data_IF_292375297088
#
_entry.id   IF_292375297088
#
_cell.length_a   1.000
_cell.length_b   1.000
_cell.length_c   1.000
_cell.angle_alpha   90.00
_cell.angle_beta   90.00
_cell.angle_gamma   90.00
#
_symmetry.space_group_name_H-M   'P 1'
#
loop_
_entity.id
_entity.type
_entity.pdbx_description
1 polymer ?
#
# COMPACT_ATOMS: atom_id res chain seq x y z
N UNK A 1 17.19 -7.14 15.29
CA UNK A 1 16.09 -6.00 14.86
C UNK A 1 16.11 -5.42 13.71
N UNK A 2 15.50 -5.50 13.21
CA UNK A 2 15.08 -5.40 11.38
C UNK A 2 15.31 -4.07 11.16
N UNK A 3 14.66 -3.13 12.25
CA UNK A 3 15.05 -1.46 12.06
C UNK A 3 16.28 -0.97 12.08
N UNK A 4 17.09 -1.94 12.65
CA UNK A 4 18.69 -1.63 13.24
C UNK A 4 19.42 -2.06 11.94
N UNK A 5 18.89 -3.19 11.19
CA UNK A 5 19.44 -3.22 9.98
C UNK A 5 19.35 -2.78 9.12
N UNK A 6 18.25 -2.20 8.88
CA UNK A 6 17.59 -1.10 7.73
C UNK A 6 18.45 0.02 7.88
N UNK A 7 18.75 0.86 9.10
CA UNK A 7 18.91 1.69 9.23
C UNK A 7 20.42 1.80 9.48
N UNK A 8 21.07 0.74 9.91
CA UNK A 8 22.47 0.85 9.61
C UNK A 8 23.09 1.07 7.91
N UNK A 9 21.90 0.78 6.95
CA UNK A 9 22.53 1.15 5.34
C UNK A 9 21.66 2.15 5.07
N UNK A 10 20.38 2.38 5.44
CA UNK A 10 19.93 3.30 4.55
C UNK A 10 19.75 4.59 5.11
N UNK A 11 19.74 4.46 6.83
CA UNK A 11 20.09 5.76 7.58
C UNK A 11 21.29 6.57 7.37
N UNK A 12 22.08 5.60 7.77
CA UNK A 12 23.71 6.41 7.64
C UNK A 12 23.78 7.10 6.16
N UNK A 13 23.43 6.33 5.00
CA UNK A 13 23.62 7.04 3.98
C UNK A 13 22.75 8.65 4.30
N UNK A 14 21.11 8.42 4.51
CA UNK A 14 20.71 9.71 4.60
C UNK A 14 21.09 10.32 5.11
N UNK A 15 21.71 10.00 6.42
CA UNK A 15 22.11 10.97 7.58
C UNK A 15 23.64 11.75 6.86
N UNK A 16 24.05 11.00 6.19
CA UNK A 16 25.51 11.27 5.07
C UNK A 16 25.09 12.40 4.18
N UNK A 17 24.05 12.47 3.52
CA UNK A 17 23.54 13.04 2.26
C UNK A 17 22.69 14.28 2.64
N UNK A 18 21.95 13.97 3.32
CA UNK A 18 20.64 15.10 3.25
C UNK A 18 20.55 15.50 4.87
N UNK A 19 20.25 16.97 4.73
CA UNK A 19 20.19 17.85 6.20
C UNK A 19 18.90 18.61 5.80
N UNK A 20 17.80 18.66 5.16
CA UNK A 20 17.02 19.17 5.52
C UNK A 20 16.04 18.80 5.85
N UNK A 21 14.43 18.94 5.32
CA UNK A 21 13.31 18.47 6.10
C UNK A 21 11.89 18.22 5.29
N UNK A 22 12.58 18.26 3.60
CA UNK A 22 11.69 17.39 2.55
C UNK A 22 11.65 16.16 2.67
N UNK A 23 10.79 15.38 3.53
CA UNK A 23 10.23 13.90 2.90
C UNK A 23 10.80 13.97 1.57
N UNK A 24 10.11 13.82 0.39
CA UNK A 24 10.32 13.74 -0.98
C UNK A 24 11.89 13.17 -1.17
N UNK A 25 12.31 14.60 -1.28
CA UNK A 25 14.03 14.35 -0.94
C UNK A 25 14.79 13.48 -0.19
N UNK A 26 14.12 13.43 1.02
CA UNK A 26 15.01 12.50 1.70
C UNK A 26 14.43 10.79 0.96
N UNK A 27 13.08 11.06 0.65
CA UNK A 27 13.02 9.54 -0.10
C UNK A 27 13.40 9.19 -1.42
N UNK A 28 13.99 9.95 -1.70
CA UNK A 28 14.75 9.67 -3.25
C UNK A 28 15.79 9.45 -2.67
N UNK A 29 16.48 9.43 -2.22
CA UNK A 29 17.93 9.12 -1.78
C UNK A 29 17.83 7.97 -1.08
N UNK A 30 17.03 7.38 -0.59
CA UNK A 30 16.25 6.15 0.25
C UNK A 30 16.02 4.93 -1.46
N UNK A 31 15.47 5.65 -1.93
CA UNK A 31 14.54 5.19 -3.79
C UNK A 31 15.94 5.08 -4.16
N UNK A 32 16.99 5.44 -4.63
CA UNK A 32 17.93 5.64 -5.41
C UNK A 32 19.20 4.73 -4.98
N UNK A 33 19.20 4.26 -3.55
CA UNK A 33 19.76 3.29 -3.75
C UNK A 33 18.57 1.98 -3.87
N UNK A 34 17.39 1.82 -3.30
CA UNK A 34 16.63 0.56 -3.18
C UNK A 34 16.50 0.45 -4.93
N UNK A 35 16.83 1.24 -5.98
CA UNK A 35 16.84 0.88 -7.09
C UNK A 35 18.04 0.44 -7.76
N UNK A 36 19.58 0.40 -6.84
CA UNK A 36 20.23 -0.26 -7.70
C UNK A 36 20.11 -1.76 -7.43
N UNK A 37 19.77 -1.82 -6.75
CA UNK A 37 19.51 -3.19 -5.47
C UNK A 37 19.31 -4.56 -7.01
N UNK A 38 20.00 -5.46 -6.98
CA UNK A 38 19.09 -6.38 -7.76
C UNK A 38 17.78 -7.15 -7.08
N UNK A 39 16.64 -6.85 -7.76
CA UNK A 39 15.39 -7.81 -7.35
C UNK A 39 14.99 -8.82 -7.83
N UNK A 40 14.74 -9.81 -7.55
CA UNK A 40 14.41 -11.06 -8.16
C UNK A 40 12.80 -11.03 -8.20
N UNK A 41 11.82 -10.54 -9.22
CA UNK A 41 10.51 -10.10 -9.41
C UNK A 41 9.89 -11.19 -9.78
N UNK A 42 8.99 -12.22 -9.00
CA UNK A 42 8.43 -13.22 -9.47
C UNK A 42 6.68 -13.06 -9.76
N UNK A 43 6.27 -13.63 -10.60
CA UNK A 43 5.03 -13.52 -10.13
C UNK A 43 3.90 -14.42 -9.79
N UNK A 44 4.87 -15.31 -9.57
CA UNK A 44 3.95 -16.83 -9.51
C UNK A 44 4.43 -16.70 -7.78
N UNK A 45 5.30 -16.24 -7.14
CA UNK A 45 5.43 -15.90 -5.69
C UNK A 45 4.09 -15.57 -4.57
N UNK A 46 3.73 -17.01 -4.06
CA UNK A 46 2.65 -17.61 -3.24
C UNK A 46 2.62 -17.76 -2.07
N UNK A 47 4.10 -17.16 -1.42
CA UNK A 47 4.24 -17.91 0.17
C UNK A 47 3.53 -16.57 1.09
N UNK A 48 4.03 -16.84 2.11
CA UNK A 48 3.29 -16.42 3.29
C UNK A 48 4.38 -15.11 3.31
N UNK A 49 3.47 -14.14 3.79
CA UNK A 49 4.68 -12.73 3.76
C UNK A 49 5.77 -12.82 4.47
N UNK A 50 6.80 -12.58 3.97
CA UNK A 50 8.20 -12.51 4.39
C UNK A 50 8.72 -11.55 5.11
N UNK A 51 9.62 -11.86 6.46
CA UNK A 51 10.04 -10.53 7.42
C UNK A 51 10.90 -10.17 6.77
N UNK A 52 11.19 -8.90 7.24
CA UNK A 52 11.93 -8.09 6.79
C UNK A 52 13.27 -8.39 6.59
N UNK A 53 13.73 -8.62 7.40
CA UNK A 53 15.30 -9.68 7.49
C UNK A 53 15.62 -10.40 6.41
N UNK A 54 14.94 -11.21 6.10
CA UNK A 54 14.40 -12.66 5.02
C UNK A 54 14.55 -11.31 3.63
N UNK A 55 13.91 -10.61 3.34
CA UNK A 55 13.42 -9.38 2.37
C UNK A 55 14.93 -8.53 2.12
N UNK A 56 15.31 -8.04 3.07
CA UNK A 56 17.22 -7.39 3.41
C UNK A 56 17.76 -8.22 2.70
N UNK A 57 18.48 -10.16 2.88
CA UNK A 57 19.37 -9.86 2.07
C UNK A 57 18.82 -10.92 0.74
N UNK A 58 17.59 -11.29 0.68
CA UNK A 58 17.22 -12.48 -0.21
C UNK A 58 16.56 -11.65 -1.63
N UNK A 59 15.73 -10.49 -1.26
CA UNK A 59 15.43 -9.66 -2.38
C UNK A 59 14.81 -10.33 -3.83
N UNK A 60 13.87 -10.80 -3.13
CA UNK A 60 12.68 -11.83 -4.16
C UNK A 60 11.59 -11.40 -3.88
N UNK A 61 10.46 -11.60 -4.90
CA UNK A 61 8.96 -11.55 -4.71
C UNK A 61 8.13 -11.06 -5.28
N UNK A 62 7.30 -10.92 -5.15
CA UNK A 62 6.03 -9.97 -5.71
C UNK A 62 6.05 -8.69 -5.77
N UNK A 63 4.86 -7.87 -6.52
CA UNK A 63 4.57 -6.54 -6.11
C UNK A 63 4.22 -6.09 -4.47
N UNK A 64 3.92 -7.62 -3.16
CA UNK A 64 3.92 -7.30 -2.04
C UNK A 64 4.79 -7.36 -1.56
N UNK A 65 5.98 -7.99 -1.84
CA UNK A 65 7.56 -8.22 -1.12
C UNK A 65 8.18 -6.72 -1.69
N UNK A 66 8.08 -6.58 -2.93
CA UNK A 66 8.40 -5.13 -3.46
C UNK A 66 8.06 -4.02 -2.33
N UNK A 67 6.95 -3.88 -2.18
CA UNK A 67 6.23 -2.49 -1.53
C UNK A 67 6.72 -2.65 -0.23
N UNK A 68 6.85 -4.09 0.82
CA UNK A 68 7.77 -4.32 2.35
C UNK A 68 9.05 -4.23 2.09
N UNK A 69 9.89 -4.51 1.26
CA UNK A 69 11.27 -4.05 1.02
C UNK A 69 11.28 -2.82 1.26
N UNK A 70 10.49 -1.92 0.70
CA UNK A 70 9.96 -0.42 0.59
C UNK A 70 10.00 0.04 1.73
N UNK A 71 9.27 -0.23 2.69
CA UNK A 71 8.75 -0.06 3.70
C UNK A 71 9.45 -0.09 4.68
N UNK A 72 10.17 -1.27 5.22
CA UNK A 72 11.18 -1.28 5.88
C UNK A 72 12.18 -0.45 5.72
N UNK A 73 13.18 -0.16 4.27
CA UNK A 73 13.92 0.57 4.42
C UNK A 73 13.54 2.19 4.53
N UNK A 74 12.61 2.74 4.29
CA UNK A 74 11.65 4.31 4.50
C UNK A 74 11.66 4.27 6.14
N UNK A 75 11.01 3.32 6.77
CA UNK A 75 10.50 3.66 8.17
C UNK A 75 11.72 3.38 9.09
N UNK A 76 12.81 2.60 8.98
CA UNK A 76 13.73 2.39 9.32
C UNK A 76 14.54 4.16 9.66
N UNK A 77 14.26 4.68 8.91
CA UNK A 77 14.86 5.78 8.23
C UNK A 77 13.67 7.36 8.77
N UNK A 78 12.55 6.39 9.63
CA UNK A 78 11.58 7.79 9.71
C UNK A 78 10.64 8.44 9.18
N UNK A 79 10.57 7.83 7.90
CA UNK A 79 10.18 8.26 6.48
C UNK A 79 9.10 7.66 6.83
N UNK A 80 7.81 8.36 6.85
CA UNK A 80 6.37 7.86 7.15
C UNK A 80 5.37 7.25 5.52
N UNK A 81 5.49 6.03 4.99
CA UNK A 81 5.05 5.25 4.02
C UNK A 81 3.67 4.10 4.67
N UNK A 82 3.11 3.95 3.15
CA UNK A 82 2.00 3.15 3.74
C UNK A 82 2.21 2.20 2.50
N UNK A 83 1.07 0.96 2.38
CA UNK A 83 1.41 0.18 1.28
C UNK A 83 -0.68 0.19 0.59
N UNK A 84 -0.63 0.87 -0.30
CA UNK A 84 -2.01 0.92 -1.06
C UNK A 84 -2.22 -0.19 -1.70
N UNK A 85 -3.50 -1.13 -1.81
CA UNK A 85 -3.70 -2.15 -2.78
C UNK A 85 -5.07 -2.35 -3.52
N UNK A 86 -5.28 -2.84 -4.08
CA UNK A 86 -6.56 -3.37 -4.67
C UNK A 86 -6.67 -4.76 -4.92
N UNK A 87 -7.63 -5.79 -4.32
CA UNK A 87 -7.70 -6.66 -4.25
C UNK A 87 -8.14 -7.42 -5.81
N UNK A 88 -8.93 -6.55 -6.46
CA UNK A 88 -8.80 -7.20 -8.32
C UNK A 88 -9.11 -5.59 -8.90
N UNK A 89 -7.98 -5.79 -9.98
CA UNK A 89 -8.34 -5.19 -11.30
C UNK A 89 -9.47 -5.08 -12.56
N UNK A 90 -10.39 -4.36 -12.32
CA UNK A 90 -11.02 -5.15 -13.95
C UNK A 90 -10.40 -5.53 -15.35
N UNK A 91 -9.18 -4.40 -15.16
CA UNK A 91 -8.54 -4.63 -16.51
C UNK A 91 -7.26 -6.01 -16.17
N UNK A 92 -6.90 -6.53 -15.44
CA UNK A 92 -6.26 -7.38 -15.11
C UNK A 92 -5.92 -8.38 -14.13
N UNK A 93 -7.63 -8.53 -13.99
CA UNK A 93 -8.17 -9.51 -13.17
C UNK A 93 -7.24 -10.55 -12.05
N UNK A 94 -6.45 -9.48 -11.33
CA UNK A 94 -5.48 -9.69 -10.11
C UNK A 94 -5.39 -8.60 -9.43
N UNK A 95 -5.14 -9.27 -7.73
CA UNK A 95 -4.40 -8.24 -7.06
C UNK A 95 -3.28 -7.49 -7.48
N UNK A 96 -2.74 -5.98 -7.15
CA UNK A 96 -1.93 -5.02 -7.24
C UNK A 96 -1.58 -4.50 -6.13
N UNK A 97 -0.53 -3.82 -5.31
CA UNK A 97 -0.26 -3.15 -4.27
C UNK A 97 0.99 -2.40 -4.83
N UNK A 98 0.77 -0.79 -4.44
CA UNK A 98 1.88 -0.18 -4.91
C UNK A 98 2.36 0.75 -3.33
N UNK A 99 3.29 1.32 -3.38
CA UNK A 99 4.22 2.06 -2.08
C UNK A 99 3.38 3.54 -2.34
N UNK A 100 2.93 3.86 -0.54
CA UNK A 100 2.48 5.73 -0.52
C UNK A 100 3.39 6.65 0.44
N UNK A 101 3.64 7.62 -0.36
CA UNK A 101 4.76 8.43 0.86
C UNK A 101 3.77 9.46 1.12
N UNK A 102 3.80 9.31 2.72
CA UNK A 102 2.42 10.72 3.30
C UNK A 102 3.81 12.27 3.81
N UNK A 103 3.60 12.92 2.56
CA UNK A 103 4.12 13.90 2.60
C UNK A 103 3.77 15.46 3.93
N UNK A 104 4.93 16.35 3.95
CA UNK A 104 4.50 17.10 5.13
C UNK A 104 3.13 17.59 5.32
N UNK A 105 2.30 17.74 4.03
CA UNK A 105 1.08 18.10 3.78
C UNK A 105 -0.03 17.22 4.07
N UNK A 106 0.65 16.31 4.54
CA UNK A 106 -0.20 15.10 4.95
C UNK A 106 -1.21 14.40 3.82
N UNK A 107 -0.77 14.83 2.89
CA UNK A 107 -1.32 14.05 1.05
C UNK A 107 -0.42 12.77 1.18
N UNK A 108 -0.91 12.06 0.63
CA UNK A 108 -0.28 10.92 0.23
C UNK A 108 0.33 10.62 -1.00
N UNK A 109 1.36 10.41 -1.90
CA UNK A 109 2.03 10.08 -3.03
C UNK A 109 2.56 8.95 -3.47
N UNK A 110 2.06 8.10 -4.61
CA UNK A 110 2.36 7.31 -5.36
C UNK A 110 3.50 7.58 -5.66
N UNK A 111 4.59 5.92 -5.44
CA UNK A 111 5.84 5.76 -5.66
C UNK A 111 6.28 4.09 -5.75
N UNK A 112 7.41 3.87 -6.22
CA UNK A 112 8.00 2.18 -6.33
C UNK A 112 9.14 2.80 -6.61
N UNK A 113 9.97 1.70 -5.90
CA UNK A 113 11.66 1.88 -6.08
C UNK A 113 12.22 1.44 -7.76
N UNK A 114 11.12 0.64 -8.00
CA UNK A 114 11.45 -0.41 -9.62
C UNK A 114 10.62 0.57 -10.71
N UNK A 115 9.80 1.66 -10.41
CA UNK A 115 8.77 2.44 -11.50
C UNK A 115 9.06 3.23 -11.51
N UNK A 116 8.85 4.31 -10.28
CA UNK A 116 8.63 5.69 -10.51
C UNK A 116 9.19 6.90 -9.07
N UNK A 117 9.34 7.95 -9.00
CA UNK A 117 9.68 8.73 -7.52
C UNK A 117 8.36 9.19 -7.36
N UNK A 118 8.42 9.42 -5.83
CA UNK A 118 7.34 10.55 -5.38
C UNK A 118 7.79 11.80 -5.71
N UNK A 119 6.24 12.86 -6.15
CA UNK A 119 6.41 13.92 -6.56
C UNK A 119 4.80 14.23 -6.46
N UNK A 120 5.03 15.83 -5.98
CA UNK A 120 3.74 16.48 -5.45
C UNK A 120 3.08 16.70 -7.27
N UNK A 121 3.96 16.92 -7.96
CA UNK A 121 3.16 17.68 -8.98
C UNK A 121 2.83 17.07 -10.55
N UNK A 122 2.49 15.30 -9.46
CA UNK A 122 1.84 14.19 -10.58
C UNK A 122 1.18 13.21 -9.87
N UNK A 123 -0.15 13.44 -10.01
CA UNK A 123 -0.98 12.21 -9.90
C UNK A 123 -0.81 11.03 -11.11
N UNK A 124 -0.08 10.56 -10.31
CA UNK A 124 0.62 9.07 -10.89
C UNK A 124 -0.58 8.32 -11.91
N UNK A 125 -1.46 8.67 -12.75
CA UNK A 125 -2.28 6.94 -13.34
C UNK A 125 -1.39 6.05 -14.11
N UNK A 126 -0.84 5.15 -13.18
CA UNK A 126 -0.31 4.10 -14.00
C UNK A 126 -1.07 3.19 -15.26
N UNK A 127 -2.21 4.28 -15.27
CA UNK A 127 -3.20 3.21 -16.49
C UNK A 127 -3.76 2.47 -16.17
N UNK A 128 -3.90 1.68 -14.81
CA UNK A 128 -4.58 0.51 -14.66
C UNK A 128 -6.36 1.23 -14.09
N UNK A 129 -7.11 0.60 -15.05
CA UNK A 129 -8.81 0.72 -13.55
C UNK A 129 -8.63 -0.01 -12.76
N UNK A 130 -8.66 0.92 -11.28
CA UNK A 130 -8.91 0.59 -10.22
C UNK A 130 -10.01 0.18 -9.64
N UNK A 131 -10.02 -0.92 -8.68
CA UNK A 131 -11.89 -1.16 -8.05
C UNK A 131 -11.62 -0.11 -6.97
N UNK A 132 -12.19 -1.04 -5.87
CA UNK A 132 -11.62 -0.24 -4.49
C UNK A 132 -10.40 -0.42 -3.88
N UNK A 133 -9.97 0.83 -3.62
CA UNK A 133 -8.45 0.86 -2.87
C UNK A 133 -8.55 1.38 -1.31
N UNK A 134 -7.91 -0.29 -1.18
CA UNK A 134 -7.35 0.17 0.57
C UNK A 134 -6.02 0.36 0.79
N UNK A 135 -5.95 0.76 1.83
CA UNK A 135 -4.60 1.17 2.17
C UNK A 135 -4.18 0.40 3.86
N UNK A 136 -3.56 0.01 3.80
CA UNK A 136 -2.71 -0.92 5.62
C UNK A 136 -2.23 0.14 6.00
N UNK A 137 -2.80 0.11 6.96
CA UNK A 137 -2.64 1.24 8.60
C UNK A 137 -1.63 0.62 9.18
N UNK A 138 -1.33 1.72 10.05
CA UNK A 138 -0.09 0.70 11.25
C UNK A 138 -0.83 0.96 12.80
N UNK A 139 -1.54 1.52 12.90
CA UNK A 139 -2.58 1.90 13.70
C UNK A 139 -3.80 1.02 13.83
N UNK A 140 -5.06 1.07 14.65
CA UNK A 140 -6.33 0.14 14.73
C UNK A 140 -6.62 1.80 14.05
N UNK A 141 -8.08 1.14 12.85
CA UNK A 141 -8.91 2.53 12.18
C UNK A 141 -10.11 2.21 13.37
N UNK A 142 -10.53 2.89 13.35
CA UNK A 142 -11.64 3.58 14.15
C UNK A 142 -13.16 2.85 13.87
N UNK A 143 -13.65 2.05 14.38
CA UNK A 143 -15.11 1.08 13.53
C UNK A 143 -15.84 1.85 12.85
N UNK A 144 -15.92 1.77 11.96
CA UNK A 144 -17.11 2.12 10.71
C UNK A 144 -18.04 1.62 11.12
N UNK A 145 -17.85 0.06 11.66
CA UNK A 145 -18.69 -0.73 11.33
C UNK A 145 -18.41 -1.84 12.41
N UNK A 146 -18.60 -0.88 13.86
CA UNK A 146 -19.24 -1.21 15.25
C UNK A 146 -20.19 -2.67 15.58
N UNK A 147 -21.25 -2.91 14.64
CA UNK A 147 -22.12 -3.33 14.72
C UNK A 147 -21.94 -4.76 14.25
N UNK A 148 -20.80 -4.80 13.38
CA UNK A 148 -20.22 -6.68 12.75
C UNK A 148 -18.78 -7.35 12.99
N UNK A 149 -18.73 -6.48 14.18
CA UNK A 149 -17.57 -7.18 14.71
C UNK A 149 -17.17 -8.76 15.29
N UNK A 150 -19.15 -9.16 15.22
CA UNK A 150 -19.09 -10.68 15.66
C UNK A 150 -19.62 -11.74 14.10
N UNK A 151 -19.63 -11.35 13.14
CA UNK A 151 -19.97 -11.70 12.05
C UNK A 151 -19.45 -12.50 11.42
N UNK A 152 -18.88 -13.83 11.26
CA UNK A 152 -18.22 -14.85 10.55
C UNK A 152 -18.39 -14.60 8.73
N UNK A 153 -19.64 -14.17 8.01
CA UNK A 153 -20.18 -13.72 7.15
C UNK A 153 -19.17 -13.02 6.20
N UNK A 154 -18.56 -11.71 7.06
CA UNK A 154 -17.55 -10.65 6.20
C UNK A 154 -16.28 -11.20 5.64
N UNK A 155 -16.18 -10.81 4.27
CA UNK A 155 -14.84 -10.63 4.12
C UNK A 155 -13.47 -10.38 5.22
N UNK A 156 -12.72 -11.35 4.84
CA UNK A 156 -11.43 -11.17 6.09
C UNK A 156 -10.82 -9.46 5.68
N UNK A 157 -10.83 -9.11 4.35
CA UNK A 157 -10.27 -7.79 4.23
C UNK A 157 -11.35 -6.61 4.84
N UNK A 158 -12.58 -6.64 5.64
CA UNK A 158 -13.99 -6.07 5.75
C UNK A 158 -13.56 -6.18 7.82
N UNK A 159 -13.25 -7.26 7.68
CA UNK A 159 -12.66 -7.45 9.39
C UNK A 159 -11.28 -6.96 9.63
N UNK A 160 -10.35 -6.62 8.28
CA UNK A 160 -8.90 -6.33 8.95
C UNK A 160 -9.16 -4.68 9.42
N UNK A 161 -9.08 -4.74 11.07
CA UNK A 161 -8.86 -3.21 11.67
C UNK A 161 -7.92 -2.60 11.05
N UNK A 162 -6.68 -2.84 10.76
CA UNK A 162 -5.22 -2.13 10.22
C UNK A 162 -5.64 -1.72 8.48
N UNK A 163 -6.53 -2.00 7.94
CA UNK A 163 -7.49 -1.36 6.87
C UNK A 163 -7.93 -0.67 6.77
N UNK A 164 -7.91 0.73 5.95
CA UNK A 164 -8.75 1.78 5.74
C UNK A 164 -8.83 1.48 3.70
N UNK A 165 -10.35 2.45 3.99
CA UNK A 165 -10.73 2.50 2.23
C UNK A 165 -10.41 3.44 1.84
N UNK A 166 -9.57 3.86 1.00
CA UNK A 166 -9.26 5.45 0.52
C UNK A 166 -9.62 5.36 -1.32
N UNK A 167 -10.32 5.00 -1.04
CA UNK A 167 -10.56 4.85 -3.06
C UNK A 167 -11.54 6.19 -3.07
N UNK A 168 -11.78 7.38 -2.20
CA UNK A 168 -12.29 8.70 -2.60
C UNK A 168 -10.89 9.48 -2.68
N UNK A 169 -9.59 9.04 -2.16
CA UNK A 169 -8.47 9.83 -2.69
C UNK A 169 -7.90 9.87 -4.09
N UNK A 170 -8.47 8.49 -4.53
CA UNK A 170 -8.12 8.46 -5.65
C UNK A 170 -9.23 9.20 -7.36
N UNK A 171 -10.22 8.81 -6.98
CA UNK A 171 -11.39 9.14 -7.49
C UNK A 171 -12.46 9.93 -7.01
N UNK A 172 -12.15 10.39 -5.84
CA UNK A 172 -13.35 11.88 -5.71
C UNK A 172 -14.12 10.80 -5.09
N UNK A 173 -15.36 11.35 -4.49
CA UNK A 173 -16.89 10.81 -3.96
C UNK A 173 -17.36 11.08 -4.70
N UNK A 174 -17.89 9.88 -4.89
CA UNK A 174 -19.30 9.16 -6.24
C UNK A 174 -20.60 8.46 -5.20
N UNK A 175 -21.01 9.15 -4.62
CA UNK A 175 -21.82 8.03 -3.56
C UNK A 175 -23.19 7.83 -4.39
N UNK A 176 -23.97 6.99 -4.13
CA UNK A 176 -25.25 6.50 -4.95
C UNK A 176 -25.78 5.72 -4.18
N UNK A 177 -27.01 6.15 -4.23
CA UNK A 177 -27.69 5.82 -3.10
C UNK A 177 -28.43 5.00 -3.63
N UNK A 178 -28.61 3.61 -2.93
CA UNK A 178 -29.86 2.29 -3.84
C UNK A 178 -30.54 1.65 -2.54
N UNK A 179 -32.16 2.27 -2.90
CA UNK A 179 -33.01 1.62 -1.93
C UNK A 179 -32.98 0.18 -1.93
N UNK A 180 -33.04 -0.61 -0.88
CA UNK A 180 -32.76 -1.94 -0.22
C UNK A 180 -33.91 -2.12 0.78
N UNK A 181 -34.85 -3.13 0.20
CA UNK A 181 -35.77 -2.75 1.67
C UNK A 181 -34.77 -4.52 1.81
N UNK A 182 -35.23 -4.46 3.12
CA UNK A 182 -34.21 -6.14 4.02
C UNK A 182 -35.31 -6.28 4.92
N UNK A 183 -35.84 -8.03 5.28
CA UNK A 183 -36.44 -8.53 6.16
C UNK A 183 -35.30 -9.46 6.57
N UNK A 184 -34.98 -8.90 7.82
CA UNK A 184 -34.20 -9.77 9.26
C UNK A 184 -33.06 -8.97 8.91
N UNK A 185 -32.10 -9.98 9.50
CA UNK A 185 -29.86 -9.65 9.77
C UNK A 185 -29.38 -10.21 8.21
N UNK A 186 -29.71 -9.87 7.31
CA UNK A 186 -29.02 -9.96 6.15
C UNK A 186 -28.25 -9.00 5.67
N UNK A 187 -27.22 -9.49 4.87
CA UNK A 187 -25.74 -8.82 4.59
C UNK A 187 -26.40 -8.92 3.20
N UNK A 188 -26.04 -7.34 2.25
CA UNK A 188 -26.11 -7.11 0.70
C UNK A 188 -24.81 -6.93 0.31
N UNK A 189 -24.37 -7.47 -0.37
CA UNK A 189 -23.09 -6.92 -1.19
C UNK A 189 -22.99 -5.95 -2.42
N UNK A 190 -22.91 -5.19 -2.48
CA UNK A 190 -22.64 -4.67 -4.30
C UNK A 190 -21.93 -5.32 -5.18
N UNK A 191 -21.89 -6.23 -5.78
CA UNK A 191 -20.98 -6.72 -6.70
C UNK A 191 -20.93 -5.67 -7.66
N UNK A 192 -19.52 -5.43 -8.33
CA UNK A 192 -19.04 -5.17 -9.90
C UNK A 192 -18.94 -6.68 -10.41
N UNK A 193 -19.64 -6.58 -11.76
CA UNK A 193 -19.50 -7.09 -12.46
C UNK A 193 -18.32 -6.80 -13.41
N UNK A 194 -16.88 -7.60 -13.33
CA UNK A 194 -15.79 -7.51 -14.29
C UNK A 194 -16.71 -8.00 -16.26
N UNK A 195 -16.24 -7.44 -16.98
CA UNK A 195 -16.73 -8.00 -17.73
C UNK A 195 -15.48 -9.14 -18.33
N UNK A 196 -15.95 -10.52 -18.19
CA UNK A 196 -15.09 -11.67 -18.80
C UNK A 196 -14.96 -11.37 -20.57
N UNK A 197 -13.93 -10.76 -20.71
CA UNK A 197 -14.09 -10.79 -22.55
C UNK A 197 -13.48 -11.77 -22.71
#
# INVERSE_FOLDING_TARGET
DWRKLYYEDYGTLLDSLYKGDDVIEASKIIDGKLRKLYYIYNTDFRIPHLDAVFLYHNRIGYCREACDLTIYAMRACGIPVATDYFVYSPDYQHYHCWTMLRDTTGTFLQFGFNEFEASRDTLRHDGRKKGKVYRYCFGIQADKNSGTSGNRQLSPVLKNRFVKDVTSEYFGSNDTTIPIQMSGEQYIYLGIFSPVG
#
